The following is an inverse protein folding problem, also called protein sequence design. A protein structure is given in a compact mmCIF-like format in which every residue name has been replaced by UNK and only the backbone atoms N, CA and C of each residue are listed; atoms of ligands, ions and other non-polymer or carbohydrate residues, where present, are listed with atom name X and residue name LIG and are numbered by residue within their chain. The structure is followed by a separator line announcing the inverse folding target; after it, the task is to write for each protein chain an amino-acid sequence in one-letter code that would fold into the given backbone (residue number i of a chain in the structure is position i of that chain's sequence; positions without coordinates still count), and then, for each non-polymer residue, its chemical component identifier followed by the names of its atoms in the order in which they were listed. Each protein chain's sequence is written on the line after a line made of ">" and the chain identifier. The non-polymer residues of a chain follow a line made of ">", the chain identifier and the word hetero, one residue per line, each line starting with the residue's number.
data_IF_493470963924
#
_entry.id   IF_493470963924
#
_cell.length_a   1.000
_cell.length_b   1.000
_cell.length_c   1.000
_cell.angle_alpha   90.00
_cell.angle_beta   90.00
_cell.angle_gamma   90.00
#
_symmetry.space_group_name_H-M   'P 1'
#
loop_
_entity.id
_entity.type
_entity.pdbx_description
1 polymer ?
#
# COMPACT_ATOMS: atom_id res chain seq x y z
N UNK A 1 -59.12 18.89 97.67
CA UNK A 1 -57.86 19.38 97.33
C UNK A 1 -58.08 18.00 96.06
N UNK A 2 -58.50 18.16 94.74
CA UNK A 2 -58.06 17.31 94.10
C UNK A 2 -56.75 17.49 93.48
N UNK A 3 -55.72 16.14 93.37
CA UNK A 3 -55.05 15.62 92.15
C UNK A 3 -53.88 14.60 92.80
N UNK A 4 -53.13 13.61 92.13
CA UNK A 4 -53.33 13.69 90.64
C UNK A 4 -53.08 11.62 90.48
N UNK A 5 -52.98 11.65 89.18
CA UNK A 5 -53.00 10.37 88.84
C UNK A 5 -51.44 10.00 88.45
N UNK A 6 -50.54 8.72 88.94
CA UNK A 6 -49.08 8.67 88.59
C UNK A 6 -49.12 8.07 86.99
N UNK A 7 -47.77 8.64 86.64
CA UNK A 7 -47.83 8.43 85.22
C UNK A 7 -47.54 6.98 84.87
N UNK A 8 -48.10 6.38 83.62
CA UNK A 8 -47.71 5.05 83.40
C UNK A 8 -46.06 5.20 82.46
N UNK A 9 -45.13 4.09 82.58
CA UNK A 9 -44.19 4.10 81.88
C UNK A 9 -44.44 3.91 80.80
N UNK A 10 -44.24 5.08 79.26
CA UNK A 10 -44.21 4.89 77.83
C UNK A 10 -43.06 3.92 77.58
N UNK A 11 -43.62 2.62 77.21
CA UNK A 11 -42.79 1.73 76.66
C UNK A 11 -41.98 2.47 75.48
N UNK A 12 -40.96 3.06 75.46
CA UNK A 12 -39.87 3.28 74.26
C UNK A 12 -39.63 1.51 73.21
N UNK A 13 -40.44 1.77 72.57
CA UNK A 13 -40.53 0.82 71.41
C UNK A 13 -39.14 1.00 70.49
N UNK A 14 -38.64 0.15 70.92
CA UNK A 14 -36.93 0.06 69.79
C UNK A 14 -37.71 0.24 68.51
N UNK A 15 -37.17 1.24 67.79
CA UNK A 15 -37.16 0.84 66.14
C UNK A 15 -35.59 -0.05 65.90
N UNK A 16 -36.57 -0.99 65.62
CA UNK A 16 -35.35 -2.27 65.13
C UNK A 16 -34.93 -1.97 63.72
N UNK A 17 -33.66 -1.08 64.29
CA UNK A 17 -32.73 -1.18 63.07
C UNK A 17 -32.39 -2.66 62.70
N UNK A 18 -33.08 -3.77 62.39
CA UNK A 18 -32.76 -5.07 61.91
C UNK A 18 -32.75 -5.27 60.94
N UNK A 19 -32.83 -4.67 59.18
CA UNK A 19 -32.95 -5.10 58.37
C UNK A 19 -31.82 -5.02 57.30
N UNK A 20 -31.19 -3.75 57.26
CA UNK A 20 -30.62 -3.22 56.49
C UNK A 20 -28.97 -3.21 56.76
N UNK A 21 -28.50 -3.97 57.56
CA UNK A 21 -26.61 -4.17 58.19
C UNK A 21 -26.13 -4.91 57.20
N UNK A 22 -27.21 -6.38 57.02
CA UNK A 22 -26.93 -7.62 56.17
C UNK A 22 -27.01 -7.55 54.67
N UNK A 23 -27.26 -6.57 54.35
CA UNK A 23 -27.88 -6.20 53.19
C UNK A 23 -26.99 -5.42 51.95
N UNK A 24 -26.13 -4.60 52.77
CA UNK A 24 -25.39 -3.44 52.54
C UNK A 24 -23.88 -4.32 51.91
N UNK A 25 -23.90 -5.25 52.82
CA UNK A 25 -22.40 -5.97 52.76
C UNK A 25 -22.20 -6.99 51.10
N UNK A 26 -24.15 -7.12 50.83
CA UNK A 26 -24.11 -7.85 49.93
C UNK A 26 -23.85 -7.44 48.43
N UNK A 27 -24.60 -5.90 48.57
CA UNK A 27 -24.50 -5.13 47.40
C UNK A 27 -22.72 -4.85 47.12
N UNK A 28 -22.10 -4.33 48.19
CA UNK A 28 -20.71 -3.83 48.20
C UNK A 28 -19.84 -4.92 47.49
N UNK A 29 -19.84 -6.20 48.31
CA UNK A 29 -19.08 -7.55 47.50
C UNK A 29 -19.75 -7.72 46.08
N UNK A 30 -20.80 -7.63 45.79
CA UNK A 30 -21.54 -7.37 43.76
C UNK A 30 -20.67 -6.16 42.76
N UNK A 31 -20.81 -5.27 43.92
CA UNK A 31 -20.03 -3.88 43.39
C UNK A 31 -18.65 -4.45 43.02
N UNK A 32 -17.98 -4.86 44.29
CA UNK A 32 -16.35 -4.94 44.14
C UNK A 32 -16.08 -5.71 42.85
N UNK A 33 -16.89 -7.20 42.88
CA UNK A 33 -16.71 -8.88 41.49
C UNK A 33 -16.76 -7.52 40.17
N UNK A 34 -18.03 -6.94 40.13
CA UNK A 34 -17.74 -6.15 38.71
C UNK A 34 -16.80 -5.17 38.44
N UNK A 35 -16.56 -4.55 39.70
CA UNK A 35 -15.56 -3.36 39.57
C UNK A 35 -13.70 -4.07 38.95
N UNK A 36 -13.64 -5.59 39.81
CA UNK A 36 -12.75 -6.20 39.43
C UNK A 36 -12.69 -6.71 38.40
N UNK A 37 -14.20 -7.56 37.66
CA UNK A 37 -13.97 -7.80 36.24
C UNK A 37 -13.59 -6.58 35.11
N UNK A 38 -14.32 -5.20 35.45
CA UNK A 38 -14.16 -4.65 34.56
C UNK A 38 -12.60 -3.75 34.37
N UNK A 39 -12.05 -4.17 35.29
CA UNK A 39 -10.68 -3.38 35.44
C UNK A 39 -9.66 -4.45 34.93
N UNK A 40 -9.97 -5.87 35.15
CA UNK A 40 -9.37 -7.21 34.40
C UNK A 40 -9.82 -7.22 32.67
N UNK A 41 -11.03 -6.47 32.23
CA UNK A 41 -11.10 -6.48 31.01
C UNK A 41 -10.47 -5.08 30.69
N UNK A 42 -10.41 -3.99 31.25
CA UNK A 42 -9.46 -3.14 30.98
C UNK A 42 -8.08 -3.39 30.31
N UNK A 43 -7.51 -3.94 31.43
CA UNK A 43 -6.01 -4.76 31.13
C UNK A 43 -6.00 -5.20 30.07
N UNK A 44 -6.50 -6.61 29.83
CA UNK A 44 -6.50 -6.85 28.78
C UNK A 44 -6.41 -6.52 27.85
N UNK A 45 -7.60 -5.70 27.56
CA UNK A 45 -8.08 -4.77 26.61
C UNK A 45 -7.04 -3.90 26.09
N UNK A 46 -6.71 -3.49 27.13
CA UNK A 46 -5.25 -2.38 26.60
C UNK A 46 -4.43 -3.08 26.02
N UNK A 47 -3.83 -4.39 26.63
CA UNK A 47 -2.80 -5.27 26.16
C UNK A 47 -3.02 -5.41 24.93
N UNK A 48 -4.19 -5.58 24.23
CA UNK A 48 -4.86 -6.30 22.81
C UNK A 48 -4.52 -5.10 22.02
N UNK A 49 -4.97 -4.09 22.44
CA UNK A 49 -4.77 -3.02 21.77
C UNK A 49 -3.49 -2.09 21.11
N UNK A 50 -2.60 -2.23 22.56
CA UNK A 50 -0.98 -2.13 22.36
C UNK A 50 -0.18 -3.07 21.40
N UNK A 51 -0.62 -4.53 21.61
CA UNK A 51 -0.12 -5.08 20.72
C UNK A 51 -0.74 -5.37 19.31
N UNK A 52 -1.76 -5.14 19.23
CA UNK A 52 -2.13 -5.05 17.86
C UNK A 52 -1.48 -3.63 16.83
N UNK A 53 -1.50 -2.45 17.68
CA UNK A 53 -0.50 -1.24 16.97
C UNK A 53 0.53 -1.62 16.76
N UNK A 54 1.22 -2.46 17.68
CA UNK A 54 2.49 -2.50 17.27
C UNK A 54 3.28 -3.92 16.40
N UNK A 55 2.28 -4.34 16.09
CA UNK A 55 2.33 -5.99 15.21
C UNK A 55 2.06 -4.90 13.82
N UNK A 56 1.24 -3.63 13.80
CA UNK A 56 0.55 -2.90 12.43
C UNK A 56 1.88 -2.31 11.98
N UNK A 57 2.33 -1.80 13.09
CA UNK A 57 3.69 -0.73 12.62
C UNK A 57 4.81 -1.38 11.93
N UNK A 58 4.97 -2.74 12.57
CA UNK A 58 6.06 -3.51 12.55
C UNK A 58 5.83 -4.27 10.97
N UNK A 59 4.56 -4.77 10.52
CA UNK A 59 4.57 -5.13 9.58
C UNK A 59 4.19 -4.20 8.30
N UNK A 60 3.85 -2.86 8.42
CA UNK A 60 4.11 -1.80 7.54
C UNK A 60 5.65 -1.76 7.06
N UNK A 61 6.42 -1.03 8.40
CA UNK A 61 7.68 -0.83 8.52
C UNK A 61 8.62 -2.56 7.27
N UNK A 62 8.34 -3.52 7.63
CA UNK A 62 8.82 -4.79 7.15
C UNK A 62 7.96 -4.45 5.23
N UNK A 63 7.14 -4.42 5.04
CA UNK A 63 6.51 -4.32 3.59
C UNK A 63 7.25 -2.64 2.81
N UNK A 64 7.24 -1.67 3.81
CA UNK A 64 8.47 -0.73 3.31
C UNK A 64 9.96 -0.91 2.48
N UNK A 65 10.40 -1.79 3.98
CA UNK A 65 11.68 -1.86 4.06
C UNK A 65 11.97 -3.12 2.66
N UNK A 66 11.17 -4.38 2.86
CA UNK A 66 11.11 -5.05 1.48
C UNK A 66 11.22 -4.48 0.12
N UNK A 67 10.32 -3.34 -0.02
CA UNK A 67 10.19 -2.35 -1.18
C UNK A 67 11.39 -1.65 -1.82
N UNK A 68 12.11 -1.10 -0.78
CA UNK A 68 13.33 -0.13 -0.75
C UNK A 68 14.37 -0.92 -1.04
N UNK A 69 14.48 -1.86 0.02
CA UNK A 69 15.53 -2.86 -0.73
C UNK A 69 15.70 -3.72 -1.97
N UNK A 70 14.60 -4.25 -2.54
CA UNK A 70 14.26 -4.58 -3.92
C UNK A 70 14.62 -3.42 -5.06
N UNK A 71 14.75 -2.35 -4.47
CA UNK A 71 14.87 -0.77 -5.42
C UNK A 71 16.36 -1.14 -5.36
N UNK A 72 17.06 -0.97 -4.25
CA UNK A 72 18.13 -0.80 -4.07
C UNK A 72 19.08 -1.87 -4.70
N UNK A 73 18.82 -2.83 -4.51
CA UNK A 73 19.47 -4.34 -4.84
C UNK A 73 19.13 -5.09 -6.11
N UNK A 74 17.71 -5.33 -6.55
CA UNK A 74 17.63 -5.58 -7.42
C UNK A 74 16.85 -7.24 -7.02
N UNK A 75 17.48 -7.50 -5.96
CA UNK A 75 17.29 -9.12 -5.42
C UNK A 75 16.02 -9.25 -4.40
N UNK A 76 15.26 -9.73 -4.86
CA UNK A 76 13.67 -10.32 -4.13
C UNK A 76 14.36 -11.37 -2.80
N UNK A 77 15.33 -11.92 -2.82
CA UNK A 77 15.62 -12.84 -1.79
C UNK A 77 16.13 -11.65 -0.17
N UNK A 78 16.91 -10.87 -0.92
CA UNK A 78 17.84 -9.86 0.19
C UNK A 78 16.73 -9.09 0.38
N UNK A 79 15.58 -8.59 -0.08
CA UNK A 79 14.19 -7.67 0.00
C UNK A 79 13.47 -8.50 1.13
N UNK A 80 12.82 -9.54 0.89
CA UNK A 80 12.28 -10.77 2.17
C UNK A 80 13.24 -10.86 3.69
N UNK A 81 14.53 -11.08 3.16
CA UNK A 81 15.89 -10.84 4.69
C UNK A 81 15.38 -9.83 5.16
N UNK A 82 15.67 -8.42 4.58
CA UNK A 82 15.63 -6.95 5.09
C UNK A 82 14.30 -6.76 5.62
N UNK A 83 13.11 -7.48 5.31
CA UNK A 83 11.45 -7.09 5.65
C UNK A 83 11.98 -7.94 7.13
N UNK A 84 12.27 -8.99 7.07
CA UNK A 84 12.23 -10.71 8.58
C UNK A 84 13.16 -9.63 9.55
N UNK A 85 14.12 -8.32 9.05
CA UNK A 85 14.67 -8.45 9.96
C UNK A 85 14.45 -7.13 10.88
N UNK A 86 13.57 -6.13 9.69
CA UNK A 86 13.11 -4.62 10.15
C UNK A 86 11.37 -5.22 11.05
N UNK A 87 10.94 -6.03 11.00
CA UNK A 87 9.89 -6.85 11.43
C UNK A 87 10.64 -7.38 12.69
N UNK A 88 11.32 -7.94 12.79
CA UNK A 88 12.03 -8.89 14.28
C UNK A 88 12.29 -7.54 15.02
N UNK A 89 13.10 -6.39 14.43
CA UNK A 89 13.56 -5.12 15.54
C UNK A 89 12.58 -4.92 16.09
N UNK A 90 11.41 -3.92 15.23
CA UNK A 90 10.09 -3.54 15.77
C UNK A 90 9.29 -4.18 16.77
N UNK A 91 9.46 -5.46 16.51
CA UNK A 91 8.76 -6.25 17.79
C UNK A 91 10.17 -6.62 18.39
N UNK A 92 11.10 -6.32 18.46
CA UNK A 92 12.40 -6.79 19.66
C UNK A 92 12.67 -8.61 19.78
N UNK A 93 12.30 -9.06 18.39
CA UNK A 93 12.59 -9.89 18.59
C UNK A 93 13.86 -10.76 18.27
N UNK A 94 14.70 -11.27 19.21
CA UNK A 94 16.14 -11.41 19.25
C UNK A 94 16.66 -12.86 18.90
N UNK A 95 15.70 -13.66 18.56
CA UNK A 95 15.67 -15.26 18.09
C UNK A 95 15.70 -15.02 16.50
N UNK A 96 16.79 -15.36 15.88
CA UNK A 96 15.98 -15.71 14.47
C UNK A 96 14.87 -16.65 14.51
N UNK A 97 13.99 -16.32 12.94
CA UNK A 97 12.77 -16.97 12.64
C UNK A 97 13.49 -18.34 11.97
N UNK A 98 12.70 -19.17 11.83
CA UNK A 98 12.57 -20.77 10.92
C UNK A 98 11.88 -20.06 9.55
N UNK A 99 12.21 -19.75 8.54
CA UNK A 99 11.48 -19.22 7.26
C UNK A 99 11.77 -20.55 6.10
N UNK A 100 10.31 -20.39 6.17
CA UNK A 100 10.09 -21.96 4.89
C UNK A 100 8.71 -21.54 4.04
N UNK A 101 8.86 -21.62 2.31
CA UNK A 101 10.22 -22.40 1.79
C UNK A 101 11.25 -20.94 2.13
N UNK A 102 12.73 -21.18 1.29
CA UNK A 102 13.64 -20.05 2.01
C UNK A 102 13.54 -18.66 1.10
N UNK A 103 13.67 -17.67 1.24
CA UNK A 103 13.59 -16.30 0.27
C UNK A 103 13.48 -16.81 -1.20
N UNK A 104 13.46 -16.12 -1.79
CA UNK A 104 12.92 -16.37 -3.07
C UNK A 104 12.28 -15.45 -4.15
N UNK A 105 12.58 -16.17 -5.60
CA UNK A 105 12.52 -14.72 -6.69
C UNK A 105 10.52 -15.43 -6.90
N UNK A 106 9.61 -14.08 -7.26
CA UNK A 106 8.30 -15.12 -7.88
C UNK A 106 8.36 -15.34 -9.38
N UNK A 107 8.00 -16.16 -9.74
CA UNK A 107 7.21 -16.85 -11.09
C UNK A 107 6.03 -16.34 -11.65
N UNK A 108 5.31 -16.98 -12.12
CA UNK A 108 3.99 -17.20 -12.78
C UNK A 108 3.08 -16.88 -12.05
N UNK A 109 3.13 -17.78 -10.67
CA UNK A 109 2.84 -17.95 -9.41
C UNK A 109 3.41 -17.14 -8.32
N UNK A 110 2.51 -15.88 -7.45
CA UNK A 110 2.91 -15.57 -6.02
C UNK A 110 4.36 -16.66 -5.58
N UNK A 111 5.55 -15.65 -5.11
CA UNK A 111 6.27 -16.21 -4.41
C UNK A 111 5.67 -16.35 -2.27
N UNK A 112 5.84 -17.50 -1.92
CA UNK A 112 5.40 -17.18 -0.41
C UNK A 112 6.37 -17.92 0.29
N UNK A 113 6.59 -16.83 1.31
CA UNK A 113 7.61 -17.35 2.79
C UNK A 113 7.12 -17.39 3.80
N UNK A 114 7.25 -18.09 4.71
CA UNK A 114 6.19 -17.98 6.13
C UNK A 114 7.49 -18.07 7.33
N UNK A 115 7.90 -17.23 8.03
CA UNK A 115 9.02 -16.92 9.08
C UNK A 115 8.86 -16.74 9.76
N UNK A 116 8.73 -18.30 10.62
CA UNK A 116 8.07 -18.66 12.19
C UNK A 116 9.15 -18.27 13.32
N UNK A 117 8.80 -17.38 14.11
CA UNK A 117 9.87 -17.17 15.34
C UNK A 117 9.23 -18.18 17.05
N UNK A 118 10.22 -18.25 17.50
CA UNK A 118 10.36 -19.43 18.70
C UNK A 118 8.88 -19.01 19.55
N UNK A 119 8.89 -17.70 19.64
CA UNK A 119 7.40 -17.14 20.62
C UNK A 119 6.27 -17.53 19.48
N UNK A 120 6.15 -18.46 18.53
CA UNK A 120 5.02 -18.48 18.32
C UNK A 120 4.36 -17.37 16.99
N UNK A 121 4.91 -15.82 16.88
CA UNK A 121 5.32 -15.16 16.08
C UNK A 121 5.60 -15.43 14.79
N UNK A 122 4.66 -15.23 14.17
CA UNK A 122 4.59 -15.33 12.47
C UNK A 122 4.47 -14.47 11.84
N UNK A 123 5.39 -14.38 10.30
CA UNK A 123 5.58 -13.11 9.27
C UNK A 123 5.43 -13.99 8.14
N UNK A 124 3.74 -14.01 7.32
CA UNK A 124 4.18 -14.35 5.95
C UNK A 124 4.38 -13.35 4.90
N UNK A 125 5.56 -13.66 3.72
CA UNK A 125 5.55 -12.56 3.01
C UNK A 125 4.67 -13.26 1.70
N UNK A 126 4.04 -12.71 0.94
CA UNK A 126 3.60 -12.91 -0.14
C UNK A 126 4.17 -11.95 -1.53
N UNK A 127 5.31 -12.27 -2.26
CA UNK A 127 5.55 -11.27 -3.37
C UNK A 127 5.05 -11.77 -4.32
N UNK A 128 4.70 -10.99 -5.17
CA UNK A 128 4.18 -10.83 -6.91
C UNK A 128 4.79 -9.97 -8.09
N UNK A 129 5.24 -10.43 -9.27
CA UNK A 129 5.78 -9.79 -9.85
C UNK A 129 4.48 -9.35 -10.78
N UNK A 130 4.03 -7.82 -10.39
CA UNK A 130 2.86 -7.46 -11.29
C UNK A 130 3.37 -6.77 -12.81
N UNK A 131 4.53 -7.48 -13.09
CA UNK A 131 4.50 -6.75 -14.62
C UNK A 131 5.92 -6.23 -14.75
N UNK A 132 5.97 -5.64 -15.61
CA UNK A 132 8.33 -5.60 -16.51
C UNK A 132 9.14 -4.87 -15.33
N UNK A 133 8.54 -4.24 -14.64
CA UNK A 133 9.17 -3.40 -13.58
C UNK A 133 8.66 -3.49 -12.04
N UNK A 134 7.40 -3.94 -11.98
CA UNK A 134 6.41 -4.17 -10.99
C UNK A 134 6.40 -4.92 -9.76
N UNK A 135 6.95 -5.07 -8.39
CA UNK A 135 6.59 -6.17 -7.89
C UNK A 135 5.90 -5.07 -6.25
N UNK A 136 4.96 -6.15 -5.95
CA UNK A 136 4.75 -6.30 -4.73
C UNK A 136 4.83 -7.20 -3.51
N UNK A 137 5.17 -6.66 -2.68
CA UNK A 137 5.17 -7.38 -1.32
C UNK A 137 3.87 -7.02 -0.26
N UNK A 138 2.93 -7.88 -0.31
CA UNK A 138 1.90 -8.65 0.84
C UNK A 138 2.55 -9.15 2.24
N UNK A 139 2.65 -8.26 3.48
CA UNK A 139 3.01 -9.06 4.48
C UNK A 139 2.24 -9.37 5.26
N UNK A 140 1.81 -10.38 6.00
CA UNK A 140 0.52 -10.87 7.12
C UNK A 140 1.88 -11.27 8.85
N UNK A 141 1.30 -10.71 9.03
CA UNK A 141 1.96 -10.97 10.43
C UNK A 141 0.52 -11.58 12.08
N UNK A 142 1.15 -12.59 12.70
CA UNK A 142 0.46 -13.38 13.16
C UNK A 142 0.90 -13.22 14.69
N UNK A 143 0.34 -12.98 16.11
CA UNK A 143 0.69 -13.02 17.08
C UNK A 143 -0.37 -13.95 18.32
N UNK A 144 0.34 -14.63 19.33
CA UNK A 144 -0.68 -15.14 19.96
C UNK A 144 -0.74 -13.64 21.12
N UNK A 145 -2.04 -13.07 21.99
CA UNK A 145 -2.13 -12.20 22.43
C UNK A 145 -2.14 -13.14 24.08
N UNK A 146 -0.89 -12.65 25.32
CA UNK A 146 -1.29 -13.49 26.54
C UNK A 146 -2.10 -12.73 27.24
N UNK A 147 -3.36 -13.38 27.48
CA UNK A 147 -4.53 -13.10 28.34
C UNK A 147 -4.09 -13.13 29.59
N UNK A 148 -3.80 -12.38 30.73
CA UNK A 148 -3.40 -12.50 32.22
C UNK A 148 -4.94 -12.79 32.82
N UNK A 149 -5.76 -12.51 33.10
CA UNK A 149 -6.99 -11.48 33.95
C UNK A 149 -8.14 -12.89 33.19
N UNK A 150 -8.40 -12.87 31.71
CA UNK A 150 -9.25 -13.24 31.01
C UNK A 150 -8.90 -15.23 31.50
N UNK A 151 -7.97 -15.70 31.41
CA UNK A 151 -7.49 -16.51 31.36
C UNK A 151 -7.64 -17.44 32.08
N UNK A 152 -8.12 -16.85 33.49
CA UNK A 152 -8.79 -17.29 34.80
C UNK A 152 -10.05 -17.94 34.41
N UNK A 153 -10.89 -17.29 33.63
CA UNK A 153 -12.31 -17.57 33.58
C UNK A 153 -12.79 -18.60 32.32
N UNK A 154 -11.02 -18.18 31.25
CA UNK A 154 -11.86 -19.22 29.72
C UNK A 154 -10.44 -20.21 29.52
N UNK A 155 -10.76 -21.78 29.69
CA UNK A 155 -9.87 -23.22 29.01
C UNK A 155 -9.54 -22.99 27.94
N UNK A 156 -10.30 -21.94 26.72
CA UNK A 156 -9.95 -21.88 25.56
C UNK A 156 -8.17 -21.45 25.16
N UNK A 157 -8.23 -21.43 23.88
CA UNK A 157 -6.65 -21.05 22.98
C UNK A 157 -6.59 -19.74 23.19
N UNK A 158 -5.33 -19.15 23.75
CA UNK A 158 -4.89 -17.34 23.60
C UNK A 158 -5.55 -17.00 22.35
N UNK A 159 -5.98 -15.97 22.04
CA UNK A 159 -6.63 -14.85 20.65
C UNK A 159 -5.83 -14.91 20.31
N UNK A 160 -5.38 -14.95 18.57
CA UNK A 160 -4.71 -14.54 17.79
C UNK A 160 -4.52 -13.58 16.92
N UNK A 161 -4.10 -12.44 17.18
CA UNK A 161 -4.07 -11.14 16.44
C UNK A 161 -3.18 -11.09 15.22
N UNK A 162 -4.09 -10.48 14.27
CA UNK A 162 -3.28 -10.63 12.84
C UNK A 162 -3.62 -8.61 12.35
N UNK A 163 -2.24 -8.69 11.20
CA UNK A 163 -1.73 -7.60 10.49
C UNK A 163 -1.50 -7.77 9.52
N UNK A 164 -2.10 -6.91 8.16
CA UNK A 164 -1.07 -6.73 6.80
C UNK A 164 -1.00 -5.21 6.70
N UNK A 165 0.03 -5.82 5.53
CA UNK A 165 0.16 -4.28 4.62
C UNK A 165 1.00 -4.60 3.61
N UNK A 166 1.10 -3.91 2.32
CA UNK A 166 1.58 -4.12 0.94
C UNK A 166 2.77 -2.85 1.13
N UNK A 167 3.57 -3.67 0.41
CA UNK A 167 4.82 -2.76 -0.22
C UNK A 167 4.97 -3.50 -1.82
N UNK A 168 4.60 -1.64 -2.55
CA UNK A 168 4.86 -1.87 -4.29
C UNK A 168 6.18 -1.15 -4.75
N UNK A 169 6.37 -1.97 -5.38
CA UNK A 169 8.09 -1.46 -6.33
C UNK A 169 7.13 -1.35 -7.39
N UNK A 170 6.88 0.21 -7.99
CA UNK A 170 6.86 -0.03 -9.18
C UNK A 170 7.60 0.90 -10.03
N UNK A 171 8.67 0.57 -10.89
CA UNK A 171 8.70 1.44 -12.31
C UNK A 171 7.83 1.97 -13.18
N UNK A 172 7.34 3.12 -12.97
CA UNK A 172 6.37 4.11 -13.34
C UNK A 172 5.27 3.63 -13.91
N UNK A 173 5.18 2.60 -14.66
CA UNK A 173 3.85 1.69 -15.53
C UNK A 173 2.74 1.92 -14.92
N UNK A 174 2.17 2.83 -13.52
CA UNK A 174 0.99 2.78 -13.58
C UNK A 174 0.99 4.48 -13.16
N UNK A 175 2.11 4.96 -13.88
CA UNK A 175 2.08 6.51 -13.79
C UNK A 175 3.18 7.14 -14.41
N UNK A 176 2.86 6.46 -16.23
CA UNK A 176 3.58 6.82 -16.97
C UNK A 176 3.86 7.58 -17.81
N UNK A 177 4.75 8.56 -18.23
CA UNK A 177 4.75 9.58 -18.33
C UNK A 177 4.13 10.33 -20.07
N UNK A 178 3.71 9.91 -20.83
CA UNK A 178 3.05 8.72 -21.67
C UNK A 178 2.16 7.89 -21.86
N UNK A 179 0.58 7.87 -21.51
CA UNK A 179 0.16 6.18 -22.12
C UNK A 179 -1.19 6.69 -23.43
N UNK A 180 -1.04 6.11 -24.25
CA UNK A 180 -2.38 5.63 -25.19
C UNK A 180 -2.87 4.57 -24.54
N UNK A 181 -4.34 4.79 -24.23
CA UNK A 181 -5.56 3.87 -24.07
C UNK A 181 -6.06 3.50 -25.55
N UNK A 182 -5.78 3.91 -26.46
CA UNK A 182 -6.15 3.43 -27.71
C UNK A 182 -5.44 2.12 -28.50
N UNK A 183 -6.45 1.14 -29.23
CA UNK A 183 -5.73 -0.13 -29.39
C UNK A 183 -5.59 0.16 -30.80
N UNK A 184 -5.65 0.81 -31.75
CA UNK A 184 -5.07 1.20 -33.33
C UNK A 184 -3.56 0.25 -33.31
N UNK A 185 -3.82 -0.32 -34.52
CA UNK A 185 -2.44 -1.39 -34.97
C UNK A 185 -2.21 -2.44 -33.86
N UNK A 186 -3.28 -2.51 -33.25
CA UNK A 186 -3.38 -4.69 -32.62
C UNK A 186 -4.29 -4.93 -33.58
N UNK A 187 -4.00 -6.67 -33.93
CA UNK A 187 -5.43 -7.64 -34.30
C UNK A 187 -5.86 -7.17 -35.22
N UNK A 188 -5.37 -6.47 -36.38
CA UNK A 188 -5.43 -5.91 -37.45
C UNK A 188 -6.60 -4.82 -37.35
N UNK A 189 -6.54 -4.35 -36.54
CA UNK A 189 -7.13 -2.74 -36.17
C UNK A 189 -6.60 -1.69 -36.85
N UNK A 190 -7.47 -0.89 -37.89
CA UNK A 190 -6.35 0.17 -38.83
C UNK A 190 -5.66 1.20 -38.04
N UNK A 191 -4.82 2.07 -38.11
CA UNK A 191 -3.96 2.62 -37.84
C UNK A 191 -2.99 2.50 -37.06
N UNK A 192 -2.59 3.86 -35.56
CA UNK A 192 -1.42 3.59 -34.73
C UNK A 192 -2.08 4.56 -33.29
N UNK A 193 -1.94 3.77 -32.59
CA UNK A 193 -2.31 4.20 -31.33
C UNK A 193 -1.24 5.69 -30.51
N UNK A 194 0.32 5.34 -30.99
CA UNK A 194 1.20 6.64 -30.66
C UNK A 194 2.07 6.70 -32.17
N UNK A 195 1.87 7.80 -32.91
CA UNK A 195 2.77 8.27 -33.91
C UNK A 195 3.17 8.95 -33.64
N UNK A 196 5.02 8.90 -34.44
CA UNK A 196 5.52 10.13 -34.03
C UNK A 196 6.01 10.62 -35.37
N UNK A 197 5.87 12.05 -36.53
CA UNK A 197 6.45 12.32 -37.59
C UNK A 197 7.00 13.91 -37.32
N UNK A 198 8.53 13.59 -38.18
CA UNK A 198 9.43 15.14 -38.19
C UNK A 198 10.55 14.63 -38.54
N UNK A 199 11.41 15.14 -38.39
CA UNK A 199 13.20 15.41 -38.50
C UNK A 199 13.75 15.14 -37.03
N UNK A 200 12.96 15.57 -36.24
CA UNK A 200 13.92 16.08 -34.68
C UNK A 200 13.77 14.35 -33.75
N UNK A 201 14.32 14.49 -33.12
CA UNK A 201 14.01 13.45 -31.36
C UNK A 201 13.19 13.95 -30.67
N UNK A 202 12.02 12.94 -30.32
CA UNK A 202 11.11 12.92 -28.74
C UNK A 202 12.22 12.45 -27.98
N UNK A 203 12.54 13.28 -27.01
CA UNK A 203 13.33 13.14 -25.91
C UNK A 203 12.15 12.69 -24.88
N UNK A 204 12.00 11.88 -24.01
CA UNK A 204 11.40 11.20 -22.90
C UNK A 204 11.91 11.43 -21.78
N UNK A 205 11.79 11.25 -20.94
CA UNK A 205 12.41 11.05 -19.33
C UNK A 205 11.33 10.23 -18.48
N UNK A 206 11.02 9.12 -18.34
CA UNK A 206 9.80 8.10 -17.80
C UNK A 206 9.49 7.04 -18.85
N UNK A 207 8.35 6.71 -18.40
CA UNK A 207 7.88 5.40 -19.32
C UNK A 207 6.90 5.38 -20.40
N UNK A 208 7.11 5.02 -21.47
CA UNK A 208 6.34 4.74 -22.80
C UNK A 208 4.88 4.18 -22.75
N UNK A 209 3.45 3.66 -22.52
CA UNK A 209 2.68 2.65 -22.25
C UNK A 209 1.53 3.06 -23.43
N UNK A 210 1.17 2.13 -24.41
CA UNK A 210 0.30 2.00 -25.10
C UNK A 210 -0.32 0.50 -25.53
N UNK A 211 -1.77 0.77 -25.61
CA UNK A 211 -2.64 -0.36 -26.21
C UNK A 211 -2.57 -0.41 -27.52
N UNK A 212 -2.14 0.04 -28.07
CA UNK A 212 -1.90 -0.06 -29.72
C UNK A 212 -0.38 -0.25 -30.08
N UNK A 213 -0.08 0.11 -31.40
CA UNK A 213 0.95 0.38 -31.65
C UNK A 213 1.39 2.07 -31.95
N UNK A 214 3.06 1.78 -31.53
CA UNK A 214 3.66 2.93 -31.42
C UNK A 214 4.64 2.84 -32.75
N UNK A 215 4.56 3.69 -34.06
CA UNK A 215 5.13 4.34 -35.14
C UNK A 215 6.03 5.44 -35.30
N UNK A 216 7.11 5.27 -35.47
CA UNK A 216 7.97 6.54 -35.49
C UNK A 216 8.40 6.34 -37.66
N UNK A 217 6.96 7.83 -37.97
CA UNK A 217 7.16 7.65 -39.40
C UNK A 217 8.25 8.16 -39.95
N UNK A 218 8.91 9.23 -39.40
CA UNK A 218 10.12 9.88 -39.64
C UNK A 218 10.70 10.77 -37.93
N UNK A 219 11.71 11.09 -37.68
CA UNK A 219 12.78 11.50 -36.89
C UNK A 219 12.95 10.18 -35.72
N UNK A 220 13.28 10.47 -34.45
CA UNK A 220 13.48 9.71 -33.79
C UNK A 220 12.66 9.41 -32.23
N UNK A 221 12.37 8.29 -31.49
CA UNK A 221 12.02 8.44 -30.78
C UNK A 221 12.93 8.10 -29.07
N UNK A 222 12.89 9.08 -28.09
CA UNK A 222 13.98 8.55 -27.55
C UNK A 222 13.21 8.82 -25.86
N UNK A 223 14.21 6.90 -25.18
CA UNK A 223 13.20 6.95 -24.13
C UNK A 223 13.99 6.77 -23.20
N UNK A 224 14.23 7.46 -21.98
CA UNK A 224 14.96 7.31 -20.66
C UNK A 224 14.21 6.65 -19.79
N UNK A 225 13.48 5.55 -19.75
CA UNK A 225 12.99 4.52 -19.11
C UNK A 225 12.44 3.42 -20.07
N UNK A 226 10.85 3.19 -19.73
CA UNK A 226 10.73 1.53 -20.80
C UNK A 226 9.55 2.02 -21.43
N UNK A 227 9.91 1.62 -22.82
CA UNK A 227 8.53 1.87 -23.76
C UNK A 227 7.78 0.03 -24.04
N UNK A 228 6.46 0.06 -23.56
CA UNK A 228 6.04 -0.68 -23.87
C UNK A 228 4.68 -0.76 -25.09
N UNK A 229 4.93 -1.89 -25.91
CA UNK A 229 3.35 -1.68 -27.00
C UNK A 229 3.39 -2.92 -26.89
N UNK A 230 1.45 -2.85 -27.19
CA UNK A 230 0.83 -4.04 -26.75
C UNK A 230 1.49 -5.29 -28.00
N UNK A 231 1.35 -4.49 -28.96
CA UNK A 231 1.62 -4.83 -30.25
C UNK A 231 2.48 -5.04 -30.94
N UNK A 232 3.88 -4.72 -30.49
CA UNK A 232 5.49 -4.72 -30.97
C UNK A 232 6.37 -4.76 -29.78
N UNK A 233 7.04 -5.83 -30.04
CA UNK A 233 8.58 -6.18 -29.11
C UNK A 233 9.34 -5.32 -29.55
N UNK A 234 9.57 -4.37 -30.12
CA UNK A 234 10.38 -3.26 -30.49
C UNK A 234 9.27 -2.25 -31.86
N UNK A 235 10.52 -0.77 -31.21
CA UNK A 235 9.30 0.39 -32.25
C UNK A 235 10.64 0.93 -33.04
N UNK A 236 10.40 0.83 -34.23
CA UNK A 236 11.31 1.47 -35.19
C UNK A 236 11.07 2.68 -35.42
N UNK A 237 12.93 3.17 -35.33
CA UNK A 237 13.30 5.14 -34.98
C UNK A 237 13.15 4.82 -33.75
N UNK A 238 12.85 4.11 -32.67
CA UNK A 238 13.14 3.70 -31.38
C UNK A 238 14.66 3.79 -30.26
N UNK A 239 14.74 4.56 -29.59
CA UNK A 239 15.66 4.26 -28.72
C UNK A 239 15.86 4.50 -27.05
N UNK A 240 16.65 3.49 -26.42
CA UNK A 240 16.63 3.99 -24.84
C UNK A 240 17.47 4.94 -24.72
N UNK A 241 17.63 5.53 -23.58
CA UNK A 241 18.23 6.19 -22.25
C UNK A 241 18.19 5.76 -21.29
N UNK A 242 19.58 6.60 -20.95
CA UNK A 242 19.52 5.81 -19.03
C UNK A 242 18.05 6.49 -18.18
N UNK A 243 17.84 6.35 -17.23
CA UNK A 243 16.80 6.66 -15.93
C UNK A 243 17.49 6.68 -14.86
N UNK A 244 17.55 7.89 -13.91
CA UNK A 244 16.59 9.05 -14.67
C UNK A 244 17.27 9.96 -15.18
N UNK A 245 18.59 9.86 -15.41
CA UNK A 245 19.82 11.12 -15.85
C UNK A 245 18.90 11.66 -17.10
N UNK A 246 18.70 10.96 -18.02
CA UNK A 246 18.25 10.88 -19.51
C UNK A 246 19.72 11.04 -20.66
N UNK A 247 20.47 10.46 -19.73
CA UNK A 247 21.93 10.51 -20.23
C UNK A 247 21.86 9.32 -21.49
N UNK A 248 22.81 9.09 -22.81
CA UNK A 248 23.17 8.02 -23.41
C UNK A 248 23.76 6.89 -23.14
N UNK A 249 23.04 5.84 -22.90
CA UNK A 249 24.61 4.34 -23.10
C UNK A 249 25.95 4.93 -23.09
N UNK A 250 26.67 3.96 -22.20
CA UNK A 250 26.72 3.13 -21.06
C UNK A 250 25.73 3.80 -19.90
N UNK A 251 25.16 3.62 -19.12
CA UNK A 251 24.49 4.32 -17.95
C UNK A 251 25.51 4.37 -16.94
N UNK A 252 25.73 5.62 -16.23
CA UNK A 252 26.61 5.54 -14.81
C UNK A 252 25.79 5.42 -13.97
N UNK A 253 26.29 4.06 -12.90
CA UNK A 253 25.11 3.91 -11.51
C UNK A 253 24.71 5.36 -10.37
N UNK A 254 23.74 5.98 -10.23
CA UNK A 254 22.52 5.01 -10.42
C UNK A 254 21.96 4.90 -11.83
N UNK A 255 22.02 5.63 -12.46
CA UNK A 255 21.02 5.55 -13.95
C UNK A 255 21.03 3.85 -14.33
N UNK A 256 20.10 3.59 -14.87
CA UNK A 256 19.98 2.04 -15.49
C UNK A 256 19.13 2.62 -17.27
N UNK A 257 19.47 1.58 -17.59
CA UNK A 257 19.36 1.44 -19.29
C UNK A 257 18.10 1.16 -19.60
N UNK A 258 16.94 1.71 -20.48
CA UNK A 258 15.56 1.75 -20.33
C UNK A 258 15.46 0.59 -21.09
N UNK A 259 14.43 -0.59 -21.23
CA UNK A 259 13.83 -1.09 -22.32
C UNK A 259 12.76 -1.11 -23.68
N UNK A 260 12.63 -1.64 -24.52
CA UNK A 260 11.69 -1.87 -25.18
C UNK A 260 10.84 -3.20 -25.35
N UNK A 261 9.93 -3.22 -24.92
CA UNK A 261 9.05 -4.57 -24.58
C UNK A 261 7.73 -4.77 -25.03
N UNK A 262 6.96 -5.62 -25.40
CA UNK A 262 6.09 -6.25 -25.92
C UNK A 262 4.90 -5.53 -24.21
N UNK A 263 3.77 -4.34 -24.80
CA UNK A 263 3.18 -4.66 -23.34
C UNK A 263 1.85 -5.07 -23.00
N UNK A 264 1.43 -4.63 -21.76
CA UNK A 264 -0.46 -4.88 -21.33
C UNK A 264 -0.99 -4.54 -22.25
N UNK A 265 -2.43 -4.55 -21.76
CA UNK A 265 -3.42 -3.69 -22.11
C UNK A 265 -3.60 -2.86 -20.68
N UNK A 266 -3.24 -1.39 -20.84
CA UNK A 266 -3.25 -0.17 -19.59
C UNK A 266 -4.44 -0.30 -19.40
N UNK A 267 -5.65 -0.67 -18.67
CA UNK A 267 -6.98 -0.25 -17.85
C UNK A 267 -6.89 1.46 -17.71
N UNK A 268 -8.08 1.91 -18.21
CA UNK A 268 -8.27 3.70 -18.26
C UNK A 268 -8.46 3.67 -16.52
N UNK A 269 -7.20 4.60 -16.09
CA UNK A 269 -7.18 4.87 -14.63
C UNK A 269 -8.51 5.36 -14.14
N UNK A 270 -9.30 5.89 -15.08
CA UNK A 270 -10.33 6.78 -14.53
C UNK A 270 -9.74 8.35 -14.21
N UNK A 271 -9.08 8.58 -15.62
CA UNK A 271 -8.78 9.95 -15.01
C UNK A 271 -9.63 10.62 -15.51
N UNK A 272 -10.47 11.41 -15.12
CA UNK A 272 -11.96 12.64 -15.49
C UNK A 272 -11.22 13.63 -16.56
N UNK A 273 -11.82 13.90 -17.83
CA UNK A 273 -11.55 14.35 -18.35
C UNK A 273 -11.43 15.67 -18.63
N UNK A 274 -10.08 16.20 -18.74
CA UNK A 274 -9.44 17.70 -18.71
C UNK A 274 -10.87 18.83 -19.01
N UNK A 275 -11.45 19.42 -17.86
CA UNK A 275 -12.53 20.64 -18.27
C UNK A 275 -12.09 21.42 -19.37
N UNK A 276 -12.92 21.43 -20.34
CA UNK A 276 -12.53 22.20 -22.22
C UNK A 276 -13.06 23.56 -21.63
N UNK A 277 -12.23 24.43 -21.29
CA UNK A 277 -12.68 25.43 -21.20
C UNK A 277 -13.46 26.48 -22.30
N UNK A 278 -14.86 26.30 -22.46
CA UNK A 278 -15.36 26.55 -23.62
C UNK A 278 -15.34 28.43 -24.22
N UNK A 279 -14.15 28.34 -24.41
CA UNK A 279 -13.57 29.90 -25.21
C UNK A 279 -12.47 29.59 -26.22
N UNK A 280 -12.59 29.74 -27.50
CA UNK A 280 -11.88 29.68 -28.46
C UNK A 280 -10.42 30.73 -28.18
N UNK A 281 -9.41 29.75 -27.69
CA UNK A 281 -7.91 30.46 -27.39
C UNK A 281 -7.59 31.02 -29.40
N UNK A 282 -6.56 31.79 -28.75
CA UNK A 282 -5.55 32.31 -30.36
C UNK A 282 -3.88 31.69 -29.97
N UNK A 283 -3.67 32.08 -31.35
CA UNK A 283 -2.46 30.86 -32.03
C UNK A 283 -1.41 31.77 -30.78
N UNK A 284 -0.58 30.63 -30.06
CA UNK A 284 0.83 31.11 -29.82
C UNK A 284 2.09 31.56 -30.55
N UNK A 285 2.58 31.80 -29.90
CA UNK A 285 3.60 32.93 -31.15
C UNK A 285 5.38 32.30 -30.75
N UNK A 286 5.92 31.22 -29.85
CA UNK A 286 7.06 30.86 -29.58
C UNK A 286 6.96 29.76 -28.76
N UNK A 287 6.42 29.34 -28.20
CA UNK A 287 6.30 28.14 -27.20
C UNK A 287 5.01 27.80 -26.63
N UNK A 288 4.55 26.70 -27.36
CA UNK A 288 3.31 26.04 -27.29
C UNK A 288 3.44 25.07 -26.30
N UNK A 289 2.59 25.46 -25.22
CA UNK A 289 1.98 24.58 -23.94
C UNK A 289 0.32 24.85 -24.60
N UNK A 290 -0.05 23.70 -25.30
CA UNK A 290 -1.83 24.04 -25.58
C UNK A 290 -2.56 23.71 -24.16
N UNK A 291 -3.64 24.71 -23.84
CA UNK A 291 -3.93 24.21 -22.70
C UNK A 291 -5.58 23.17 -23.56
N UNK A 292 -5.83 22.09 -22.95
CA UNK A 292 -7.07 21.60 -23.47
C UNK A 292 -8.37 22.65 -23.81
N UNK A 293 -8.88 22.64 -24.95
CA UNK A 293 -9.63 23.62 -25.87
C UNK A 293 -10.16 23.22 -26.70
N UNK A 294 -11.46 24.15 -27.35
CA UNK A 294 -11.74 24.23 -28.96
C UNK A 294 -10.97 25.16 -29.47
N UNK A 295 -10.41 25.04 -30.70
CA UNK A 295 -9.42 26.54 -31.41
C UNK A 295 -10.30 26.84 -32.52
N UNK A 296 -10.64 28.58 -32.53
CA UNK A 296 -11.41 28.99 -33.52
C UNK A 296 -10.66 28.78 -35.21
N UNK A 297 -9.83 28.16 -35.30
CA UNK A 297 -9.15 27.97 -37.04
C UNK A 297 -8.28 27.13 -36.48
N UNK A 298 -8.05 26.26 -37.45
CA UNK A 298 -6.94 25.06 -37.69
C UNK A 298 -5.32 25.61 -37.23
N UNK A 299 -4.99 25.22 -35.89
CA UNK A 299 -3.52 26.12 -35.52
C UNK A 299 -2.53 25.54 -36.62
N UNK A 300 -2.56 26.34 -37.98
CA UNK A 300 -1.74 25.80 -38.92
C UNK A 300 0.29 25.49 -38.24
N UNK A 301 -0.16 23.85 -38.15
CA UNK A 301 1.04 23.78 -37.56
C UNK A 301 2.31 23.35 -38.68
N UNK A 302 2.65 24.69 -39.06
CA UNK A 302 4.19 24.42 -39.44
C UNK A 302 5.62 24.11 -39.24
N UNK A 303 5.98 22.44 -39.95
CA UNK A 303 6.87 22.04 -39.48
C UNK A 303 7.84 22.54 -38.01
N UNK A 304 8.19 21.69 -37.24
CA UNK A 304 8.50 21.58 -36.28
C UNK A 304 8.68 22.01 -34.71
N UNK A 305 7.28 21.15 -34.14
CA UNK A 305 6.94 21.45 -32.68
C UNK A 305 6.29 19.94 -32.60
N UNK A 306 6.46 19.43 -31.14
CA UNK A 306 5.64 18.28 -30.81
C UNK A 306 4.80 18.94 -29.81
N UNK A 307 3.41 18.21 -29.57
CA UNK A 307 2.92 18.53 -28.83
C UNK A 307 2.12 17.34 -28.38
N UNK A 308 1.56 17.14 -26.81
CA UNK A 308 0.99 16.43 -25.93
C UNK A 308 -0.18 17.11 -25.16
#
# INVERSE_FOLDING_TARGET
>A
MVALPAPHPTSLSPVGRGGQVGQAIVLIAIMLTVLVGMTALAIDGSRAYALKRDLQAAVDSAALAAADKLQQSGSYATAEQAATNVFASNLRLYSSPSCSPSYGSPGAAPWTVTCTYPDGTALTQVVRAVGPQGSQFAMSATRSLQLQFARVLSSGPSPVLASSATGNVNNLLYTPTIAALNQAGCGGAPGTAISLSGSGTLNINGDVVSNGSITVSSGALRVAGDAYARCQSSVSGGSTACYPSGASSPCSYPDVLGATRSGFRLTDPNYPAPAVVGSSQSRPGSTVGLSPGTYAVNPSLTANVCYF
#
